data_IF_827909692186
#
_entry.id   IF_827909692186
#
_cell.length_a   1.000
_cell.length_b   1.000
_cell.length_c   1.000
_cell.angle_alpha   90.00
_cell.angle_beta   90.00
_cell.angle_gamma   90.00
#
_symmetry.space_group_name_H-M   'P 1'
#
loop_
_entity.id
_entity.type
_entity.pdbx_description
1 polymer ?
#
# COMPACT_ATOMS: atom_id res chain seq x y z
N UNK A 1 -29.61 13.38 -31.86
CA UNK A 1 -30.48 13.11 -30.59
C UNK A 1 -29.97 11.74 -29.79
N UNK A 2 -28.78 11.28 -29.85
CA UNK A 2 -28.09 10.11 -29.33
C UNK A 2 -27.20 10.38 -28.37
N UNK A 3 -26.53 11.41 -27.94
CA UNK A 3 -25.28 11.97 -27.38
C UNK A 3 -25.62 11.95 -26.11
N UNK A 4 -26.99 12.68 -25.22
CA UNK A 4 -27.19 12.93 -24.27
C UNK A 4 -27.50 11.69 -23.48
N UNK A 5 -28.35 10.76 -24.10
CA UNK A 5 -28.46 9.37 -23.49
C UNK A 5 -27.00 8.55 -22.98
N UNK A 6 -26.29 8.43 -23.98
CA UNK A 6 -24.91 7.67 -24.02
C UNK A 6 -24.04 8.28 -22.68
N UNK A 7 -23.61 9.93 -22.65
CA UNK A 7 -23.59 10.33 -21.76
C UNK A 7 -24.08 10.39 -20.38
N UNK A 8 -25.43 10.27 -20.07
CA UNK A 8 -26.14 9.70 -19.17
C UNK A 8 -25.74 8.20 -18.48
N UNK A 9 -25.94 7.84 -19.35
CA UNK A 9 -25.37 6.03 -19.16
C UNK A 9 -23.71 6.15 -18.82
N UNK A 10 -22.81 6.59 -19.35
CA UNK A 10 -21.66 6.64 -19.12
C UNK A 10 -21.18 7.15 -17.27
N UNK A 11 -21.74 8.25 -17.31
CA UNK A 11 -21.84 9.26 -15.61
C UNK A 11 -22.40 8.00 -14.88
N UNK A 12 -23.78 7.65 -15.06
CA UNK A 12 -23.76 6.25 -14.09
C UNK A 12 -23.09 5.14 -13.93
N UNK A 13 -22.27 4.43 -14.85
CA UNK A 13 -21.36 3.56 -14.67
C UNK A 13 -20.03 3.96 -14.30
N UNK A 14 -19.60 4.76 -14.74
CA UNK A 14 -18.55 6.03 -14.09
C UNK A 14 -18.47 5.65 -12.67
N UNK A 15 -20.27 6.49 -11.73
CA UNK A 15 -20.39 5.95 -10.52
C UNK A 15 -20.51 4.92 -9.94
N UNK A 16 -21.20 4.01 -10.60
CA UNK A 16 -21.12 2.63 -10.04
C UNK A 16 -19.90 2.07 -10.03
N UNK A 17 -18.98 2.15 -10.91
CA UNK A 17 -17.26 2.03 -10.77
C UNK A 17 -16.59 2.47 -9.56
N UNK A 18 -17.20 3.42 -9.51
CA UNK A 18 -16.05 4.74 -8.56
C UNK A 18 -16.53 4.48 -7.05
N UNK A 19 -17.59 3.90 -6.80
CA UNK A 19 -18.29 3.30 -5.56
C UNK A 19 -18.58 1.71 -5.69
N UNK A 20 -18.08 1.30 -5.88
CA UNK A 20 -18.02 -0.21 -6.39
C UNK A 20 -17.20 -0.99 -5.29
N UNK A 21 -18.00 -1.26 -4.13
CA UNK A 21 -16.77 -2.08 -2.98
C UNK A 21 -17.55 -3.44 -3.80
N UNK A 22 -17.18 -4.47 -4.31
CA UNK A 22 -17.25 -5.75 -4.51
C UNK A 22 -17.63 -6.55 -2.86
N UNK A 23 -18.35 -7.30 -3.06
CA UNK A 23 -18.57 -7.91 -1.71
C UNK A 23 -17.40 -8.95 -1.59
N UNK A 24 -16.44 -9.69 -0.81
CA UNK A 24 -15.64 -10.51 -0.46
C UNK A 24 -16.34 -11.85 0.34
N UNK A 25 -16.42 -12.52 -0.38
CA UNK A 25 -16.66 -13.96 0.36
C UNK A 25 -15.58 -14.29 1.26
N UNK A 26 -16.03 -14.08 2.26
CA UNK A 26 -15.07 -14.75 3.58
C UNK A 26 -14.96 -16.23 3.60
N UNK A 27 -15.81 -16.84 3.37
CA UNK A 27 -15.88 -18.43 4.00
C UNK A 27 -14.79 -18.94 2.77
N UNK A 28 -15.36 -18.79 1.05
CA UNK A 28 -14.35 -18.59 0.25
C UNK A 28 -12.43 -18.23 1.41
N UNK A 29 -12.56 -17.07 1.34
CA UNK A 29 -10.78 -16.38 1.91
C UNK A 29 -10.50 -17.45 2.85
N UNK A 30 -11.52 -18.12 3.79
CA UNK A 30 -10.94 -18.50 5.38
C UNK A 30 -10.25 -19.81 4.47
N UNK A 31 -11.00 -20.85 3.58
CA UNK A 31 -10.71 -21.70 3.51
C UNK A 31 -9.66 -21.79 2.34
N UNK A 32 -9.36 -21.14 1.80
CA UNK A 32 -8.00 -20.81 1.64
C UNK A 32 -6.58 -20.56 2.24
N UNK A 33 -6.89 -20.09 3.36
CA UNK A 33 -6.00 -19.74 4.08
C UNK A 33 -5.90 -20.63 4.95
N UNK A 34 -7.19 -21.53 5.69
CA UNK A 34 -6.82 -22.56 6.15
C UNK A 34 -6.14 -23.78 5.89
N UNK A 35 -5.99 -23.93 4.51
CA UNK A 35 -5.58 -24.69 3.44
C UNK A 35 -4.28 -24.32 3.01
N UNK A 36 -3.35 -23.36 3.08
CA UNK A 36 -1.82 -22.89 3.05
C UNK A 36 -1.65 -23.32 4.39
N UNK A 37 -1.70 -22.85 5.38
CA UNK A 37 -1.51 -22.96 6.51
C UNK A 37 -1.42 -25.00 7.47
N UNK A 38 -2.34 -25.79 6.47
CA UNK A 38 -2.22 -26.77 7.02
C UNK A 38 -1.16 -27.10 6.03
N UNK A 39 -0.38 -26.74 4.89
CA UNK A 39 0.27 -27.18 3.83
C UNK A 39 1.72 -26.49 3.89
N UNK A 40 1.67 -25.13 4.08
CA UNK A 40 2.91 -25.19 4.09
C UNK A 40 4.17 -25.89 5.88
N UNK A 41 5.11 -26.33 5.16
CA UNK A 41 5.76 -26.76 6.78
C UNK A 41 5.96 -25.28 7.24
N UNK A 42 5.98 -25.40 8.56
CA UNK A 42 6.17 -24.08 9.32
C UNK A 42 7.56 -23.50 9.02
N UNK A 43 7.80 -22.49 8.25
CA UNK A 43 9.02 -21.88 8.14
C UNK A 43 8.81 -20.73 9.12
N UNK A 44 9.24 -20.82 10.47
CA UNK A 44 9.53 -20.04 11.27
C UNK A 44 11.07 -20.23 11.43
N UNK A 45 11.54 -20.89 9.96
CA UNK A 45 13.24 -20.87 10.14
C UNK A 45 13.24 -19.08 9.58
N UNK A 46 13.96 -18.54 10.98
CA UNK A 46 14.86 -17.53 10.70
C UNK A 46 14.13 -16.21 10.04
N UNK A 47 14.13 -15.49 10.79
CA UNK A 47 13.89 -14.33 10.31
C UNK A 47 15.30 -13.29 9.46
N UNK A 48 15.11 -13.34 8.21
CA UNK A 48 17.17 -12.81 8.10
C UNK A 48 17.15 -11.66 8.79
N UNK A 49 17.88 -11.67 9.34
CA UNK A 49 18.82 -10.35 10.05
C UNK A 49 18.30 -9.56 9.53
N UNK A 50 18.15 -8.38 9.85
CA UNK A 50 17.49 -7.03 9.45
C UNK A 50 18.80 -6.62 8.60
N UNK A 51 18.72 -6.30 7.08
CA UNK A 51 19.69 -5.59 6.59
C UNK A 51 20.29 -4.03 7.08
N UNK A 52 21.24 -4.10 7.07
CA UNK A 52 22.28 -3.52 7.62
C UNK A 52 22.25 -1.83 6.98
N UNK A 53 21.00 -1.01 7.96
CA UNK A 53 20.61 0.26 7.61
C UNK A 53 21.74 1.51 7.34
N UNK A 54 22.91 1.15 8.45
CA UNK A 54 24.25 1.70 8.48
C UNK A 54 24.45 2.60 7.11
N UNK A 55 25.03 1.53 6.20
CA UNK A 55 25.44 2.26 4.98
C UNK A 55 24.80 3.29 4.40
N UNK A 56 23.16 3.06 4.63
CA UNK A 56 22.25 4.34 4.03
C UNK A 56 22.22 5.43 4.77
N UNK A 57 22.58 5.34 6.30
CA UNK A 57 22.38 6.65 7.06
C UNK A 57 23.63 7.52 6.29
N UNK A 58 24.89 6.89 6.54
CA UNK A 58 26.14 7.61 5.82
C UNK A 58 26.16 8.15 4.80
N UNK A 59 25.14 7.32 3.36
CA UNK A 59 24.89 7.95 2.14
C UNK A 59 24.00 8.90 2.20
N UNK A 60 22.81 9.52 2.76
CA UNK A 60 21.89 10.25 3.07
C UNK A 60 22.42 11.26 4.84
N UNK A 61 23.17 11.37 4.98
CA UNK A 61 23.60 12.23 6.30
C UNK A 61 23.84 13.24 6.01
N UNK A 62 24.36 13.66 4.66
CA UNK A 62 24.29 15.01 4.43
C UNK A 62 23.42 15.81 3.19
N UNK A 63 21.91 15.02 3.17
CA UNK A 63 20.66 15.60 2.94
C UNK A 63 19.79 15.88 4.10
N UNK A 64 20.13 15.60 5.24
CA UNK A 64 19.74 15.45 6.32
C UNK A 64 20.34 16.85 7.30
N UNK A 65 21.75 16.79 7.39
CA UNK A 65 22.05 18.25 7.90
C UNK A 65 22.12 19.54 7.18
N UNK A 66 21.26 19.29 6.26
CA UNK A 66 20.89 20.64 5.35
C UNK A 66 19.69 21.03 6.45
N UNK A 67 18.97 20.24 6.52
CA UNK A 67 17.27 20.32 6.94
C UNK A 67 17.30 20.62 8.29
N UNK A 68 18.10 20.32 9.43
CA UNK A 68 18.20 20.82 10.33
C UNK A 68 18.39 22.56 10.91
N UNK A 69 19.70 22.94 9.61
CA UNK A 69 19.72 24.16 9.94
C UNK A 69 18.61 25.18 9.60
N UNK A 70 17.54 24.51 8.96
CA UNK A 70 16.48 25.55 8.68
C UNK A 70 15.60 25.69 9.58
N UNK A 71 15.35 24.68 10.44
CA UNK A 71 14.84 25.19 11.94
C UNK A 71 15.34 25.86 12.80
N UNK A 72 16.64 25.77 12.64
CA UNK A 72 17.52 26.83 13.76
C UNK A 72 17.07 28.51 13.08
N UNK A 73 17.30 28.92 11.99
CA UNK A 73 16.99 30.01 11.21
C UNK A 73 15.47 30.05 11.48
N UNK A 74 14.33 29.40 11.78
CA UNK A 74 13.31 30.05 11.90
C UNK A 74 12.48 30.50 13.46
N UNK A 75 13.51 30.12 14.04
CA UNK A 75 13.49 30.72 15.98
C UNK A 75 14.25 31.87 15.87
N UNK A 76 14.24 33.20 15.56
CA UNK A 76 14.52 34.18 15.86
C UNK A 76 13.71 35.05 15.76
#
# INVERSE_FOLDING_TARGET
MGRGRQKAKATKQARDIKYYSPNTDYSALQKELGATTRRAPSHHSEIPAEPDYSAYEDKYADQFEDDDEVESRRIG
#
